data_IF_581219672689
#
_entry.id   IF_581219672689
#
_cell.length_a   1.000
_cell.length_b   1.000
_cell.length_c   1.000
_cell.angle_alpha   90.00
_cell.angle_beta   90.00
_cell.angle_gamma   90.00
#
_symmetry.space_group_name_H-M   'P 1'
#
loop_
_entity.id
_entity.type
_entity.pdbx_description
1 polymer ?
#
# COMPACT_ATOMS: atom_id res chain seq x y z
N UNK A 1 22.08 21.24 -28.64
CA UNK A 1 22.19 20.81 -27.42
C UNK A 1 20.77 21.75 -26.48
N UNK A 2 20.58 22.68 -27.22
CA UNK A 2 18.85 23.42 -26.94
C UNK A 2 17.73 22.63 -27.73
N UNK A 3 17.79 21.53 -28.45
CA UNK A 3 16.50 20.62 -28.74
C UNK A 3 16.59 19.67 -27.41
N UNK A 4 17.86 19.41 -27.21
CA UNK A 4 17.70 18.25 -26.35
C UNK A 4 16.73 18.66 -24.90
N UNK A 5 17.38 19.98 -24.26
CA UNK A 5 16.85 20.43 -23.49
C UNK A 5 15.92 21.10 -23.03
N UNK A 6 15.05 21.51 -24.70
CA UNK A 6 13.86 21.86 -24.61
C UNK A 6 12.83 20.51 -24.75
N UNK A 7 13.36 19.69 -24.94
CA UNK A 7 12.42 18.13 -24.99
C UNK A 7 12.52 17.16 -23.72
N UNK A 8 14.03 17.59 -23.08
CA UNK A 8 13.72 17.61 -21.33
C UNK A 8 12.77 17.72 -20.32
N UNK A 9 12.87 19.42 -20.95
CA UNK A 9 11.96 20.53 -19.96
C UNK A 9 10.62 20.05 -20.31
N UNK A 10 10.05 19.33 -21.55
CA UNK A 10 8.90 19.04 -21.87
C UNK A 10 8.07 17.92 -21.16
N UNK A 11 9.17 17.08 -21.21
CA UNK A 11 8.69 16.15 -20.49
C UNK A 11 8.58 15.92 -19.22
N UNK A 12 9.73 16.78 -18.42
CA UNK A 12 9.44 16.89 -17.07
C UNK A 12 8.31 17.58 -16.26
N UNK A 13 7.85 18.85 -17.35
CA UNK A 13 6.71 19.25 -17.10
C UNK A 13 5.43 18.42 -17.27
N UNK A 14 5.21 17.80 -18.07
CA UNK A 14 4.24 16.51 -18.19
C UNK A 14 4.29 15.13 -16.61
N UNK A 15 5.85 15.26 -16.63
CA UNK A 15 5.63 14.40 -15.13
C UNK A 15 4.76 14.82 -14.21
N UNK A 16 5.17 16.17 -14.22
CA UNK A 16 4.66 16.85 -12.81
C UNK A 16 3.28 16.89 -12.83
N UNK A 17 2.52 17.21 -14.21
CA UNK A 17 1.17 17.34 -14.21
C UNK A 17 0.43 15.82 -13.71
N UNK A 18 1.26 14.48 -13.97
CA UNK A 18 0.68 13.48 -14.02
C UNK A 18 0.46 13.36 -12.39
N UNK A 19 -0.89 13.29 -11.62
CA UNK A 19 -1.32 13.50 -10.78
C UNK A 19 -0.35 12.17 -9.72
N UNK A 20 0.68 12.64 -9.00
CA UNK A 20 0.98 11.81 -7.80
C UNK A 20 0.85 10.22 -7.98
N UNK A 21 1.59 9.47 -8.53
CA UNK A 21 0.83 8.02 -9.36
C UNK A 21 1.40 7.09 -8.42
N UNK A 22 2.54 7.70 -7.33
CA UNK A 22 3.04 7.50 -5.75
C UNK A 22 1.92 7.28 -5.03
N UNK A 23 0.69 7.56 -5.12
CA UNK A 23 -0.59 7.38 -4.15
C UNK A 23 -1.05 6.04 -4.43
N UNK A 24 -0.83 5.67 -5.27
CA UNK A 24 -1.39 3.96 -5.46
C UNK A 24 -0.58 3.07 -4.82
N UNK A 25 0.66 3.33 -4.26
CA UNK A 25 1.60 2.36 -3.38
C UNK A 25 1.24 2.47 -1.81
N UNK A 26 0.12 3.18 -1.74
CA UNK A 26 -0.51 3.05 0.11
C UNK A 26 -0.58 1.46 -0.04
N UNK A 27 0.91 0.70 0.16
CA UNK A 27 0.64 -0.78 0.49
C UNK A 27 0.71 -0.83 1.54
N UNK A 28 -1.08 -1.16 2.68
CA UNK A 28 -0.69 -0.65 4.19
C UNK A 28 -0.08 -2.12 4.20
N UNK A 29 1.03 -2.23 5.35
CA UNK A 29 1.71 -2.91 5.58
C UNK A 29 0.71 -4.73 6.04
N UNK A 30 1.11 -5.59 5.70
CA UNK A 30 0.45 -6.85 5.91
C UNK A 30 -0.07 -6.95 7.21
N UNK A 31 -0.80 -7.81 7.65
CA UNK A 31 -1.18 -8.20 9.42
C UNK A 31 0.20 -9.10 10.11
N UNK A 32 1.06 -10.01 9.47
CA UNK A 32 2.13 -10.79 9.92
C UNK A 32 2.97 -9.76 9.77
N UNK A 33 3.43 -9.07 9.37
CA UNK A 33 4.31 -7.66 9.14
C UNK A 33 4.13 -6.79 10.59
N UNK A 34 2.80 -6.96 10.70
CA UNK A 34 2.75 -5.61 12.50
C UNK A 34 2.28 -6.90 13.57
N UNK A 35 2.65 -8.23 13.54
CA UNK A 35 3.07 -8.91 14.61
C UNK A 35 1.69 -9.65 14.60
N UNK A 36 0.78 -9.95 14.04
CA UNK A 36 -0.93 -10.29 14.04
C UNK A 36 -0.64 -11.90 13.00
N UNK A 37 -1.61 -12.71 12.71
CA UNK A 37 -2.01 -13.45 12.13
C UNK A 37 -3.03 -13.46 11.51
N UNK A 38 -4.01 -13.33 9.87
CA UNK A 38 -4.73 -13.56 9.53
C UNK A 38 -5.70 -15.17 9.88
N UNK A 39 -6.30 -14.88 10.39
CA UNK A 39 -7.67 -16.01 10.75
C UNK A 39 -8.91 -15.82 9.96
N UNK A 40 -9.48 -17.15 10.06
CA UNK A 40 -11.32 -16.83 9.88
C UNK A 40 -11.85 -15.88 10.19
N UNK A 41 -12.96 -15.31 9.97
CA UNK A 41 -14.04 -14.73 10.63
C UNK A 41 -14.58 -15.74 11.23
N UNK A 42 -15.11 -15.38 12.36
CA UNK A 42 -15.26 -16.20 13.41
C UNK A 42 -14.41 -17.17 14.58
N UNK A 43 -13.21 -17.13 13.86
CA UNK A 43 -12.06 -18.01 14.79
C UNK A 43 -12.08 -17.00 16.60
N UNK A 44 -12.50 -18.45 17.53
CA UNK A 44 -12.92 -17.89 18.68
C UNK A 44 -11.43 -17.44 19.32
N UNK A 45 -11.50 -16.54 20.44
CA UNK A 45 -10.25 -16.49 21.04
C UNK A 45 -9.13 -15.32 20.30
N UNK A 46 -9.67 -14.90 18.78
CA UNK A 46 -9.04 -13.70 18.20
C UNK A 46 -9.49 -12.35 18.94
N UNK A 47 -8.42 -11.92 19.11
CA UNK A 47 -8.35 -10.41 19.51
C UNK A 47 -7.82 -9.32 18.46
N UNK A 48 -9.08 -8.87 17.90
CA UNK A 48 -9.01 -7.99 16.68
C UNK A 48 -7.62 -7.45 16.46
N UNK A 49 -7.02 -7.19 15.73
CA UNK A 49 -5.41 -6.49 15.25
C UNK A 49 -5.52 -5.73 13.80
N UNK A 50 -5.16 -4.12 13.71
CA UNK A 50 -5.24 -3.31 12.54
C UNK A 50 -4.26 -4.16 11.53
N UNK A 51 -4.95 -4.36 10.66
CA UNK A 51 -4.59 -4.83 9.20
C UNK A 51 -5.03 -5.40 8.51
N UNK A 52 -4.34 -5.56 7.03
CA UNK A 52 -5.17 -5.53 6.10
C UNK A 52 -4.82 -7.40 5.84
N UNK A 53 -5.71 -8.05 5.83
CA UNK A 53 -5.80 -9.49 5.80
C UNK A 53 -6.80 -9.76 4.28
N UNK A 54 -6.18 -11.26 3.68
CA UNK A 54 -7.28 -11.38 2.71
C UNK A 54 -9.08 -11.45 2.64
N UNK A 55 -9.60 -11.38 1.98
CA UNK A 55 -11.39 -11.60 2.20
C UNK A 55 -11.53 -13.21 3.34
N UNK A 56 -12.59 -12.34 3.99
CA UNK A 56 -13.51 -13.56 4.45
C UNK A 56 -12.39 -13.87 6.10
N UNK A 57 -11.00 -13.22 5.64
CA UNK A 57 -9.91 -13.25 7.10
C UNK A 57 -9.97 -11.90 8.26
N UNK A 58 -9.62 -12.34 9.37
CA UNK A 58 -9.18 -10.97 10.00
C UNK A 58 -8.09 -11.03 10.85
N UNK A 59 -7.51 -9.96 10.81
CA UNK A 59 -6.43 -9.89 11.47
C UNK A 59 -6.71 -9.91 13.19
N UNK A 60 -5.97 -11.30 13.84
CA UNK A 60 -5.66 -11.65 14.79
C UNK A 60 -4.55 -11.17 15.51
N UNK A 61 -4.43 -10.49 16.82
CA UNK A 61 -3.15 -10.48 17.32
C UNK A 61 -2.48 -11.90 17.81
N UNK A 62 -0.73 -12.15 17.79
CA UNK A 62 -0.44 -13.60 18.48
C UNK A 62 -0.10 -12.85 19.87
N UNK A 63 -1.02 -14.02 20.99
CA UNK A 63 -0.70 -14.05 22.36
C UNK A 63 0.31 -13.70 22.80
#
# INVERSE_FOLDING_TARGET
MRLLHILLTALLIILQVLPDSTGALNFERPCYLRGGICLKQGTPNCKPFQGPCRAFTICCRIK
#
